data_IF_029677874272
#
_entry.id   IF_029677874272
#
_cell.length_a   1.000
_cell.length_b   1.000
_cell.length_c   1.000
_cell.angle_alpha   90.00
_cell.angle_beta   90.00
_cell.angle_gamma   90.00
#
_symmetry.space_group_name_H-M   'P 1'
#
loop_
_entity.id
_entity.type
_entity.pdbx_description
1 polymer ?
#
# COMPACT_ATOMS: atom_id res chain seq x y z
N UNK A 1 -27.27 -14.17 -38.08
CA UNK A 1 -26.45 -12.78 -38.91
C UNK A 1 -26.50 -11.97 -37.48
N UNK A 2 -26.23 -12.76 -36.60
CA UNK A 2 -26.00 -11.51 -35.16
C UNK A 2 -25.03 -10.71 -35.17
N UNK A 3 -24.66 -9.60 -34.92
CA UNK A 3 -23.56 -8.79 -35.16
C UNK A 3 -23.24 -8.35 -34.06
N UNK A 4 -21.99 -8.92 -33.41
CA UNK A 4 -21.18 -8.96 -32.14
C UNK A 4 -20.84 -7.46 -31.88
N UNK A 5 -21.67 -6.33 -31.26
CA UNK A 5 -21.46 -5.25 -30.72
C UNK A 5 -19.75 -4.88 -29.66
N UNK A 6 -18.93 -5.03 -29.98
CA UNK A 6 -17.38 -4.76 -28.76
C UNK A 6 -17.76 -3.68 -28.60
N UNK A 7 -18.27 -3.78 -26.90
CA UNK A 7 -18.02 -2.92 -25.71
C UNK A 7 -16.65 -2.62 -25.96
N UNK A 8 -16.00 -1.47 -25.94
CA UNK A 8 -14.53 -1.16 -25.94
C UNK A 8 -14.67 -0.65 -24.22
N UNK A 9 -14.11 -1.57 -23.62
CA UNK A 9 -13.57 -1.28 -22.21
C UNK A 9 -12.61 -0.22 -22.11
N UNK A 10 -12.94 1.10 -21.98
CA UNK A 10 -11.97 2.04 -21.85
C UNK A 10 -11.38 1.98 -20.54
N UNK A 11 -10.28 0.88 -20.49
CA UNK A 11 -9.00 1.07 -19.49
C UNK A 11 -8.01 1.54 -19.30
N UNK A 12 -7.82 2.37 -18.23
CA UNK A 12 -6.68 3.23 -18.02
C UNK A 12 -5.53 2.85 -18.23
N UNK A 13 -5.14 2.89 -19.42
CA UNK A 13 -4.10 2.79 -20.19
C UNK A 13 -3.00 3.99 -20.48
N UNK A 14 -2.15 4.83 -19.78
CA UNK A 14 -1.33 6.06 -19.50
C UNK A 14 -0.11 5.08 -20.12
N UNK A 15 -0.17 4.48 -21.62
CA UNK A 15 0.87 3.58 -22.28
C UNK A 15 1.46 5.08 -23.20
N UNK A 16 3.09 5.16 -22.83
CA UNK A 16 3.95 5.74 -23.74
C UNK A 16 4.43 4.35 -24.93
N UNK A 17 4.73 4.50 -25.86
CA UNK A 17 5.28 3.27 -26.65
C UNK A 17 6.90 3.01 -26.40
N UNK A 18 7.34 2.03 -25.32
CA UNK A 18 8.62 1.72 -25.50
C UNK A 18 8.62 0.83 -26.99
N UNK A 19 9.25 1.29 -27.51
CA UNK A 19 9.82 0.59 -28.93
C UNK A 19 10.71 -0.49 -27.98
N UNK A 20 10.71 -1.66 -28.88
CA UNK A 20 11.54 -3.34 -28.70
C UNK A 20 12.70 -2.56 -29.54
N UNK A 21 13.84 -3.23 -28.93
CA UNK A 21 15.51 -3.21 -29.15
C UNK A 21 15.57 -4.80 -28.20
N UNK A 22 15.92 -5.60 -29.00
CA UNK A 22 16.15 -7.10 -29.07
C UNK A 22 17.85 -6.71 -28.95
N UNK A 23 18.41 -7.15 -28.06
CA UNK A 23 20.22 -7.30 -28.36
C UNK A 23 20.33 -8.38 -27.28
N UNK A 24 21.04 -9.35 -28.32
CA UNK A 24 22.11 -10.00 -27.70
C UNK A 24 22.48 -10.81 -26.39
N UNK A 25 22.67 -11.71 -26.16
CA UNK A 25 23.62 -12.35 -25.12
C UNK A 25 25.41 -12.20 -26.25
N UNK A 26 26.09 -12.13 -25.01
CA UNK A 26 27.42 -12.19 -24.78
C UNK A 26 27.97 -12.89 -23.56
N UNK A 27 27.88 -14.15 -23.45
CA UNK A 27 29.68 -14.66 -22.85
C UNK A 27 30.51 -13.99 -22.93
N UNK A 28 31.33 -14.24 -21.57
CA UNK A 28 32.49 -14.08 -21.17
C UNK A 28 33.43 -13.93 -20.12
N UNK A 29 33.79 -15.76 -19.83
CA UNK A 29 34.52 -15.96 -19.23
C UNK A 29 35.27 -15.13 -18.03
N UNK A 30 34.82 -15.82 -16.53
CA UNK A 30 36.06 -16.22 -15.50
C UNK A 30 37.25 -15.64 -15.56
N UNK A 31 37.22 -14.92 -14.55
CA UNK A 31 38.87 -14.37 -14.27
C UNK A 31 38.58 -14.10 -12.56
N UNK A 32 39.24 -15.30 -11.82
CA UNK A 32 39.24 -15.18 -9.93
C UNK A 32 40.71 -14.35 -9.73
N UNK A 33 40.58 -13.49 -8.78
CA UNK A 33 41.87 -12.82 -8.17
C UNK A 33 41.03 -12.74 -6.47
N UNK A 34 42.16 -12.26 -5.79
CA UNK A 34 41.98 -13.28 -4.48
C UNK A 34 41.99 -12.41 -3.32
N UNK A 35 41.83 -12.71 -2.20
CA UNK A 35 41.71 -12.50 -0.34
C UNK A 35 41.56 -10.82 -0.52
N UNK A 36 40.70 -10.60 0.71
CA UNK A 36 40.66 -9.65 1.55
C UNK A 36 39.75 -10.25 2.61
N UNK A 37 40.60 -10.90 3.33
CA UNK A 37 40.06 -11.23 4.30
C UNK A 37 40.04 -10.26 5.47
N UNK A 38 39.03 -9.96 6.28
CA UNK A 38 39.30 -9.77 7.63
C UNK A 38 38.34 -7.95 7.77
N UNK A 39 37.19 -7.91 7.89
CA UNK A 39 36.36 -7.28 9.01
C UNK A 39 35.03 -7.25 8.68
N UNK A 40 34.66 -8.71 9.11
CA UNK A 40 32.90 -8.82 9.52
C UNK A 40 33.11 -8.73 10.80
N UNK A 41 32.52 -7.31 11.29
CA UNK A 41 32.38 -7.21 12.68
C UNK A 41 31.03 -8.26 12.90
N UNK A 42 30.62 -8.48 13.50
CA UNK A 42 29.54 -9.32 14.81
C UNK A 42 28.13 -9.44 13.80
N UNK A 43 27.61 -10.51 12.41
CA UNK A 43 26.82 -10.84 12.16
C UNK A 43 25.70 -11.25 13.40
N UNK A 44 24.50 -9.88 13.31
CA UNK A 44 23.67 -10.54 14.71
C UNK A 44 22.37 -11.59 14.30
N UNK A 45 22.79 -12.76 14.21
CA UNK A 45 21.66 -14.34 13.91
C UNK A 45 20.93 -13.73 14.32
N UNK A 46 19.86 -12.50 14.94
CA UNK A 46 19.13 -12.77 14.98
C UNK A 46 17.22 -12.86 14.62
N UNK A 47 17.93 -13.02 13.24
CA UNK A 47 16.63 -13.16 12.21
C UNK A 47 16.03 -14.62 12.19
N UNK A 48 16.62 -15.70 12.60
CA UNK A 48 16.23 -16.98 11.48
C UNK A 48 15.24 -16.90 12.25
N UNK A 49 15.32 -16.85 14.03
CA UNK A 49 14.44 -17.44 14.95
C UNK A 49 13.27 -17.28 14.92
N UNK A 50 13.23 -15.77 14.82
CA UNK A 50 11.72 -14.92 14.87
C UNK A 50 10.64 -15.85 14.34
N UNK A 51 10.62 -16.54 13.28
CA UNK A 51 9.49 -17.12 12.42
C UNK A 51 9.42 -18.60 12.59
N UNK A 52 10.32 -19.16 13.64
CA UNK A 52 10.00 -20.70 13.78
C UNK A 52 9.12 -20.58 14.60
N UNK A 53 8.25 -21.70 13.98
CA UNK A 53 6.56 -22.00 14.66
C UNK A 53 5.72 -20.64 14.53
N UNK A 54 5.55 -19.77 14.57
CA UNK A 54 4.79 -18.61 14.18
C UNK A 54 3.65 -19.04 12.74
N UNK A 55 2.69 -18.96 13.26
CA UNK A 55 1.50 -19.43 12.35
C UNK A 55 0.53 -18.53 12.03
N UNK A 56 0.09 -17.30 10.78
CA UNK A 56 0.13 -16.37 10.38
C UNK A 56 -1.51 -16.61 10.14
N UNK A 57 -2.55 -16.04 11.15
CA UNK A 57 -3.72 -16.52 11.42
C UNK A 57 -4.59 -15.17 10.12
N UNK A 58 -4.79 -15.01 9.00
CA UNK A 58 -4.79 -14.42 7.66
C UNK A 58 -6.34 -14.30 8.19
N UNK A 59 -7.31 -14.45 9.43
CA UNK A 59 -8.31 -14.18 9.35
C UNK A 59 -8.54 -12.53 10.12
N UNK A 60 -7.59 -12.64 11.42
CA UNK A 60 -6.95 -11.37 11.91
C UNK A 60 -6.86 -10.37 11.00
N UNK A 61 -7.16 -8.84 11.65
CA UNK A 61 -6.62 -7.95 11.18
C UNK A 61 -4.84 -7.81 11.93
N UNK A 62 -4.54 -7.88 12.51
CA UNK A 62 -3.61 -8.07 13.60
C UNK A 62 -2.75 -8.95 13.31
N UNK A 63 -1.34 -8.68 13.49
CA UNK A 63 -0.01 -9.86 13.38
C UNK A 63 -0.11 -10.27 14.93
N UNK A 64 -0.79 -9.60 15.66
CA UNK A 64 -1.28 -9.62 16.85
C UNK A 64 0.18 -10.18 18.25
N UNK A 65 0.60 -9.74 19.22
CA UNK A 65 1.47 -9.39 20.01
C UNK A 65 3.28 -10.08 19.69
N UNK A 66 3.20 -10.44 18.20
CA UNK A 66 4.13 -10.62 17.78
C UNK A 66 6.07 -9.56 17.46
N UNK A 67 6.90 -9.31 18.15
CA UNK A 67 7.52 -8.70 18.06
C UNK A 67 8.42 -9.45 16.52
N UNK A 68 7.43 -9.39 15.32
CA UNK A 68 8.01 -9.83 14.34
C UNK A 68 8.46 -8.99 13.16
N UNK A 69 9.93 -8.95 12.81
CA UNK A 69 10.98 -8.30 12.03
C UNK A 69 10.70 -8.96 10.49
N UNK A 70 11.26 -8.39 9.40
CA UNK A 70 11.53 -9.10 8.40
C UNK A 70 12.99 -9.39 8.06
N UNK A 71 13.39 -10.45 7.37
CA UNK A 71 14.53 -10.50 6.90
C UNK A 71 15.26 -9.19 6.92
N UNK A 72 16.84 -9.23 6.88
CA UNK A 72 17.37 -7.88 6.19
C UNK A 72 17.53 -7.99 4.63
N UNK A 73 16.33 -6.15 4.16
CA UNK A 73 15.99 -6.70 2.87
C UNK A 73 16.90 -6.87 1.73
N UNK A 74 16.63 -7.53 0.88
CA UNK A 74 17.70 -7.82 -0.17
C UNK A 74 17.41 -6.08 -1.10
N UNK A 75 18.44 -5.61 -1.62
CA UNK A 75 18.74 -4.51 -2.06
C UNK A 75 18.73 -4.36 -3.49
N UNK A 76 17.87 -4.53 -4.53
CA UNK A 76 17.82 -5.31 -5.97
C UNK A 76 18.22 -4.06 -7.10
N UNK A 77 18.23 -2.41 -6.31
CA UNK A 77 18.45 -1.42 -7.28
C UNK A 77 18.15 -0.27 -6.13
N UNK A 78 18.82 0.86 -6.93
CA UNK A 78 19.68 2.15 -5.91
C UNK A 78 19.43 3.01 -7.21
N UNK A 79 18.70 3.88 -7.10
CA UNK A 79 18.90 5.31 -8.09
C UNK A 79 19.37 6.56 -7.45
N UNK A 80 19.95 7.30 -7.76
CA UNK A 80 20.19 8.60 -7.35
C UNK A 80 19.85 9.96 -8.19
N UNK A 81 18.88 10.71 -8.06
CA UNK A 81 18.28 11.25 -8.11
C UNK A 81 18.50 12.54 -7.75
N UNK A 82 18.42 13.66 -8.36
CA UNK A 82 18.94 15.02 -7.97
C UNK A 82 18.22 15.47 -6.59
N UNK A 83 17.15 15.22 -6.70
CA UNK A 83 16.16 15.87 -5.50
C UNK A 83 15.52 14.51 -4.52
N UNK A 84 16.13 13.46 -4.62
CA UNK A 84 15.68 12.11 -3.87
C UNK A 84 16.40 10.97 -4.38
N UNK A 85 16.72 9.79 -3.68
CA UNK A 85 16.88 8.46 -3.75
C UNK A 85 15.33 7.78 -4.06
N UNK A 86 15.94 6.44 -4.69
CA UNK A 86 14.88 5.44 -4.95
C UNK A 86 15.76 3.96 -4.58
N UNK A 87 15.18 3.45 -3.46
CA UNK A 87 15.88 1.31 -3.43
C UNK A 87 14.45 1.20 -3.50
N UNK A 88 15.03 -0.02 -4.27
CA UNK A 88 13.80 -1.23 -4.78
C UNK A 88 14.43 -2.51 -4.17
N UNK A 89 13.40 -2.76 -3.17
CA UNK A 89 13.95 -3.90 -2.52
C UNK A 89 13.12 -4.92 -2.19
N UNK A 90 13.72 -6.07 -1.51
CA UNK A 90 13.12 -6.92 -1.42
C UNK A 90 12.79 -7.76 -0.11
N UNK A 91 11.75 -7.21 0.78
CA UNK A 91 11.71 -7.78 1.67
C UNK A 91 10.85 -8.74 2.27
N UNK A 92 11.59 -9.81 2.95
CA UNK A 92 11.24 -10.96 3.43
C UNK A 92 10.43 -11.27 4.51
N UNK A 93 9.08 -11.92 5.24
CA UNK A 93 9.32 -12.38 6.03
C UNK A 93 8.34 -13.80 5.91
N UNK A 94 7.89 -13.97 5.09
CA UNK A 94 7.37 -15.46 4.76
C UNK A 94 8.11 -15.97 3.85
N UNK A 95 8.11 -17.43 3.50
CA UNK A 95 9.08 -18.22 3.09
C UNK A 95 8.69 -17.73 0.63
N UNK A 96 9.43 -17.97 0.69
CA UNK A 96 9.26 -17.43 -0.97
C UNK A 96 8.11 -16.80 -1.19
N UNK A 97 7.40 -15.17 -0.22
CA UNK A 97 7.11 -14.12 -0.71
C UNK A 97 7.46 -13.08 -0.08
N UNK A 98 8.50 -12.51 -0.72
CA UNK A 98 8.78 -11.70 -0.72
C UNK A 98 7.94 -10.03 -1.20
N UNK A 99 8.00 -9.40 0.19
CA UNK A 99 7.48 -8.06 -0.85
C UNK A 99 8.38 -6.95 -1.35
N UNK A 100 7.67 -6.40 -2.50
CA UNK A 100 8.57 -5.73 -3.17
C UNK A 100 7.95 -3.93 -3.22
N UNK A 101 9.40 -3.94 -1.87
CA UNK A 101 9.09 -2.47 -1.60
C UNK A 101 9.93 -1.37 -2.56
N UNK A 102 9.46 -0.26 -2.61
CA UNK A 102 10.00 1.15 -3.51
C UNK A 102 10.29 2.06 -2.47
N UNK A 103 10.88 2.47 -2.09
CA UNK A 103 11.98 3.69 -0.82
C UNK A 103 12.14 4.98 -1.92
N UNK A 104 11.09 5.77 -1.46
CA UNK A 104 11.65 7.01 -2.19
C UNK A 104 12.42 8.35 -1.04
N UNK A 105 13.07 8.81 -1.01
CA UNK A 105 13.62 9.47 0.22
C UNK A 105 13.97 11.01 -0.25
N UNK A 106 13.43 11.76 0.01
CA UNK A 106 13.62 13.12 -0.65
C UNK A 106 15.19 13.70 0.20
N UNK A 107 15.79 14.24 -0.23
CA UNK A 107 17.59 14.64 -0.55
C UNK A 107 17.12 15.65 0.57
N UNK A 108 16.29 16.47 0.67
CA UNK A 108 16.14 18.06 1.43
C UNK A 108 15.47 17.89 2.81
N UNK A 109 15.45 16.76 3.22
CA UNK A 109 14.69 16.84 4.54
C UNK A 109 15.09 15.33 5.04
N UNK A 110 15.42 15.58 6.47
CA UNK A 110 16.22 14.85 7.16
C UNK A 110 15.14 13.93 8.33
N UNK A 111 15.16 12.48 8.14
CA UNK A 111 14.36 12.10 8.22
C UNK A 111 12.87 12.29 8.33
N UNK A 112 12.40 12.24 6.77
CA UNK A 112 11.03 12.61 6.88
C UNK A 112 10.00 11.61 7.39
N UNK A 113 8.91 12.35 7.64
CA UNK A 113 7.78 11.29 7.61
C UNK A 113 7.32 10.81 6.52
N UNK A 114 6.46 9.47 6.41
CA UNK A 114 6.45 8.52 5.46
C UNK A 114 4.70 8.43 5.08
N UNK A 115 4.17 7.79 3.56
CA UNK A 115 3.71 7.74 3.23
C UNK A 115 3.82 6.47 2.07
N UNK A 116 2.82 5.78 3.12
CA UNK A 116 2.65 4.15 1.99
C UNK A 116 1.53 4.60 1.07
N UNK A 117 2.08 4.22 -0.60
CA UNK A 117 1.13 4.00 -1.67
C UNK A 117 0.66 2.71 -2.18
N UNK A 118 -0.35 2.63 -2.15
CA UNK A 118 -1.17 1.07 -2.80
C UNK A 118 -2.34 1.75 -3.61
N UNK A 119 -1.77 0.98 -4.43
CA UNK A 119 -2.63 0.98 -6.14
C UNK A 119 -3.77 0.07 -6.29
N UNK A 120 -4.74 0.24 -6.78
CA UNK A 120 -5.43 -0.62 -7.00
C UNK A 120 -4.84 -2.42 -7.97
N UNK A 121 -5.09 -3.25 -8.17
CA UNK A 121 -4.86 -4.39 -8.92
C UNK A 121 -5.54 -4.17 -9.97
N UNK A 122 -5.09 -4.61 -11.24
CA UNK A 122 -3.88 -4.80 -11.30
C UNK A 122 -2.55 -4.04 -11.09
N UNK A 123 -2.67 -2.96 -11.57
CA UNK A 123 -1.73 -1.53 -11.83
C UNK A 123 -1.35 -1.69 -10.34
N UNK A 124 -0.58 -1.86 -9.64
CA UNK A 124 -0.37 -1.40 -8.61
C UNK A 124 1.22 -0.71 -8.32
N UNK A 125 2.19 -1.06 -8.96
CA UNK A 125 3.55 -1.00 -8.71
C UNK A 125 4.38 -0.35 -9.63
N UNK A 126 4.01 -0.51 -11.41
CA UNK A 126 4.50 -0.10 -12.60
C UNK A 126 5.08 1.34 -12.38
N UNK A 127 4.19 2.49 -11.74
CA UNK A 127 4.65 3.93 -12.09
C UNK A 127 5.41 4.08 -11.03
N UNK A 128 5.88 3.44 -9.86
CA UNK A 128 6.76 3.78 -8.67
C UNK A 128 8.19 3.68 -9.56
N UNK A 129 8.72 2.83 -10.93
CA UNK A 129 9.48 2.89 -11.53
C UNK A 129 10.20 4.63 -12.80
N UNK A 130 9.30 5.04 -12.35
CA UNK A 130 9.04 6.38 -13.60
C UNK A 130 9.25 7.39 -12.56
N UNK A 131 10.60 8.18 -12.83
CA UNK A 131 11.53 9.31 -11.82
C UNK A 131 10.08 10.06 -11.70
N UNK A 132 9.41 11.01 -12.68
CA UNK A 132 8.67 11.69 -12.12
C UNK A 132 7.92 11.73 -11.60
N UNK A 133 7.14 10.65 -11.72
CA UNK A 133 5.80 9.72 -10.44
C UNK A 133 6.51 9.80 -9.11
N UNK A 134 7.77 9.63 -9.07
CA UNK A 134 8.54 9.36 -7.81
C UNK A 134 8.66 10.71 -7.76
N UNK A 135 8.74 11.79 -8.18
CA UNK A 135 9.22 12.94 -7.83
C UNK A 135 7.85 13.97 -7.49
N UNK A 136 6.68 13.55 -7.98
CA UNK A 136 5.53 13.82 -7.40
C UNK A 136 4.98 13.84 -5.83
N UNK A 137 5.43 12.30 -5.34
CA UNK A 137 5.18 11.87 -4.28
C UNK A 137 6.56 12.32 -2.89
N UNK A 138 7.35 12.69 -3.50
CA UNK A 138 8.48 13.31 -2.43
C UNK A 138 8.67 14.69 -2.37
N UNK A 139 7.78 15.57 -3.72
CA UNK A 139 8.29 17.08 -3.73
C UNK A 139 7.92 17.72 -2.11
N UNK A 140 6.74 17.12 -1.60
CA UNK A 140 6.82 18.53 -0.79
C UNK A 140 7.76 17.57 0.72
N UNK A 141 8.62 16.70 0.57
CA UNK A 141 8.99 16.58 1.77
C UNK A 141 8.88 15.39 2.57
N UNK A 142 7.93 14.40 2.55
CA UNK A 142 7.61 13.40 2.73
C UNK A 142 8.42 11.66 1.76
N UNK A 143 8.98 11.29 3.25
CA UNK A 143 9.28 9.95 2.04
C UNK A 143 8.19 9.24 1.41
N UNK A 144 8.27 8.80 0.43
CA UNK A 144 7.49 7.61 -0.31
C UNK A 144 7.64 6.40 -0.47
N UNK A 145 6.85 5.52 -0.08
CA UNK A 145 6.51 3.96 0.02
C UNK A 145 5.45 3.36 -0.78
N UNK A 146 5.98 2.49 -1.90
CA UNK A 146 5.59 2.02 -2.90
C UNK A 146 5.63 0.38 -2.44
N UNK A 147 4.56 -0.24 -2.74
CA UNK A 147 4.30 -1.82 -2.98
C UNK A 147 3.37 -2.35 -3.66
N UNK A 148 3.66 -3.70 -3.71
CA UNK A 148 2.65 -4.50 -4.33
C UNK A 148 2.04 -5.30 -3.15
N UNK A 149 0.39 -5.45 -3.09
CA UNK A 149 -0.02 -6.50 -2.62
C UNK A 149 -0.09 -7.94 -2.94
N UNK A 150 -0.73 -8.89 -1.74
CA UNK A 150 -0.70 -10.05 -2.18
C UNK A 150 -1.87 -10.44 -3.26
N UNK A 151 -2.93 -9.62 -3.80
CA UNK A 151 -3.58 -9.48 -5.20
C UNK A 151 -2.78 -9.82 -6.34
N UNK A 152 -1.70 -9.14 -6.30
CA UNK A 152 -0.95 -9.18 -7.69
C UNK A 152 -0.28 -10.14 -8.34
N UNK A 153 -0.37 -11.35 -9.36
CA UNK A 153 0.37 -12.20 -9.59
C UNK A 153 1.65 -12.52 -9.59
N UNK A 154 2.77 -11.34 -9.20
CA UNK A 154 4.22 -11.67 -9.14
C UNK A 154 4.26 -11.98 -7.62
N UNK A 155 3.35 -11.81 -6.95
CA UNK A 155 3.11 -12.67 -5.32
C UNK A 155 2.58 -14.27 -5.32
N UNK A 156 2.26 -14.84 -6.52
CA UNK A 156 1.30 -15.71 -6.76
C UNK A 156 2.87 -16.93 -7.24
N UNK A 157 3.91 -16.42 -7.48
CA UNK A 157 4.43 -17.58 -8.56
C UNK A 157 4.09 -19.49 -7.72
N UNK A 158 4.36 -19.53 -6.98
CA UNK A 158 3.91 -20.58 -6.18
C UNK A 158 2.34 -21.58 -6.05
N UNK A 159 1.44 -20.61 -6.15
CA UNK A 159 0.28 -20.07 -6.33
C UNK A 159 -0.59 -19.99 -7.50
N UNK A 160 -0.30 -20.86 -8.85
CA UNK A 160 -1.18 -19.64 -10.22
C UNK A 160 -2.51 -19.30 -9.39
N UNK A 161 -3.04 -18.58 -9.38
CA UNK A 161 -4.20 -18.11 -9.37
C UNK A 161 -4.77 -18.81 -10.54
N UNK A 162 -5.61 -19.72 -9.95
CA UNK A 162 -6.34 -20.57 -11.18
C UNK A 162 -7.42 -19.40 -12.25
N UNK A 163 -7.57 -18.62 -11.37
CA UNK A 163 -8.58 -17.37 -12.62
C UNK A 163 -7.94 -15.95 -11.96
N UNK A 164 -8.67 -15.41 -10.46
CA UNK A 164 -8.24 -14.16 -10.43
C UNK A 164 -8.16 -14.24 -8.34
N UNK A 165 -7.84 -13.55 -8.39
CA UNK A 165 -7.72 -12.68 -6.70
C UNK A 165 -8.90 -12.78 -5.78
N UNK A 166 -10.36 -12.71 -6.62
CA UNK A 166 -11.08 -13.05 -5.73
C UNK A 166 -11.77 -14.57 -4.97
N UNK A 167 -11.23 -15.11 -5.71
CA UNK A 167 -11.18 -16.87 -4.93
C UNK A 167 -10.96 -17.28 -4.07
N UNK A 168 -9.79 -16.30 -4.04
CA UNK A 168 -9.00 -15.97 -2.43
C UNK A 168 -8.69 -14.83 -1.54
N UNK A 169 -9.88 -14.22 -1.83
CA UNK A 169 -9.78 -12.81 -1.59
C UNK A 169 -9.59 -12.41 0.51
N UNK A 170 -10.26 -13.67 0.95
CA UNK A 170 -10.11 -14.14 2.20
C UNK A 170 -8.38 -14.06 2.63
N UNK A 171 -7.33 -14.87 1.88
CA UNK A 171 -6.25 -14.88 2.33
C UNK A 171 -5.06 -13.34 1.44
N UNK A 172 -6.13 -13.43 0.59
CA UNK A 172 -5.56 -12.19 -0.41
C UNK A 172 -5.14 -10.89 0.68
N UNK A 173 -6.09 -10.63 1.08
CA UNK A 173 -6.41 -9.63 1.81
C UNK A 173 -5.87 -9.15 3.60
N UNK A 174 -5.78 -10.71 4.07
CA UNK A 174 -4.76 -10.90 5.26
C UNK A 174 -4.09 -11.01 5.35
N UNK A 175 -3.41 -11.64 4.20
CA UNK A 175 -1.83 -11.48 3.87
C UNK A 175 -1.58 -10.07 3.57
N UNK A 176 -2.08 -9.13 2.42
CA UNK A 176 -1.72 -7.67 2.47
C UNK A 176 -1.94 -6.78 3.77
N UNK A 177 -3.04 -7.19 4.39
CA UNK A 177 -3.09 -6.20 5.85
C UNK A 177 -1.66 -6.19 6.74
N UNK A 178 -1.16 -8.08 6.93
CA UNK A 178 -0.80 -8.21 7.54
C UNK A 178 1.02 -7.44 7.08
N UNK A 179 1.11 -7.64 5.52
CA UNK A 179 2.48 -6.74 4.97
C UNK A 179 2.75 -5.70 5.38
N UNK A 180 1.35 -4.89 5.32
CA UNK A 180 1.56 -3.01 5.99
C UNK A 180 1.88 -3.23 7.30
N UNK A 181 1.81 -4.27 8.03
CA UNK A 181 2.28 -4.02 9.40
C UNK A 181 3.51 -4.50 9.50
N UNK A 182 4.21 -5.82 8.80
CA UNK A 182 5.64 -5.93 8.59
C UNK A 182 6.39 -4.78 7.83
N UNK A 183 5.63 -4.34 6.63
CA UNK A 183 6.81 -2.66 6.25
C UNK A 183 6.42 -1.85 7.20
N UNK A 184 5.72 -1.91 8.00
CA UNK A 184 6.23 -0.65 9.28
C UNK A 184 7.06 -0.80 10.89
N UNK A 185 6.97 -2.40 10.53
CA UNK A 185 7.98 -2.73 11.28
C UNK A 185 9.34 -2.53 10.33
N UNK A 186 9.66 -3.45 9.54
CA UNK A 186 10.64 -2.73 8.50
C UNK A 186 11.44 -1.32 8.59
N UNK A 187 10.36 -0.10 8.35
CA UNK A 187 10.50 1.41 8.54
C UNK A 187 11.06 1.64 9.82
N UNK A 188 10.53 1.35 10.91
CA UNK A 188 11.10 1.35 12.21
C UNK A 188 12.35 1.14 12.71
N UNK A 189 12.91 -0.01 11.96
CA UNK A 189 14.28 -0.90 11.89
C UNK A 189 14.80 0.67 11.09
N UNK A 190 14.82 1.71 10.29
CA UNK A 190 15.35 2.51 9.39
C UNK A 190 15.70 3.74 10.17
N UNK A 191 16.80 4.04 10.26
CA UNK A 191 17.58 5.38 11.02
C UNK A 191 17.02 6.59 10.27
N UNK A 192 16.69 6.77 8.57
CA UNK A 192 16.42 7.64 8.03
C UNK A 192 15.04 7.96 7.59
N UNK A 193 13.73 7.74 8.28
CA UNK A 193 12.42 7.85 8.29
C UNK A 193 11.87 8.03 9.41
N UNK A 194 10.85 9.09 9.72
CA UNK A 194 10.22 9.61 10.77
C UNK A 194 9.18 8.11 10.89
N UNK A 195 9.22 7.46 11.27
CA UNK A 195 8.10 6.16 11.54
C UNK A 195 6.92 6.69 12.99
N UNK A 196 7.22 8.19 13.22
CA UNK A 196 5.81 8.39 14.36
C UNK A 196 4.85 9.04 13.70
N UNK A 197 4.88 9.33 11.98
CA UNK A 197 4.37 10.31 11.44
C UNK A 197 4.04 9.46 9.80
N UNK A 198 3.18 8.73 10.12
CA UNK A 198 3.01 8.31 8.80
C UNK A 198 1.48 8.11 8.58
N UNK A 199 1.36 8.30 7.09
CA UNK A 199 0.28 8.31 6.58
C UNK A 199 0.00 6.79 5.36
N UNK A 200 -1.03 6.33 4.43
CA UNK A 200 -1.46 5.85 3.68
C UNK A 200 -2.21 6.21 2.73
N UNK A 201 -1.95 6.06 1.37
CA UNK A 201 -2.68 6.51 0.19
C UNK A 201 -3.51 5.20 -0.26
N UNK A 202 -4.18 4.83 -0.40
CA UNK A 202 -5.21 3.67 -0.95
C UNK A 202 -6.02 3.74 -2.14
N UNK A 203 -5.92 3.35 -3.66
CA UNK A 203 -6.95 3.11 -4.51
C UNK A 203 -7.40 2.00 -4.63
N UNK A 204 -8.93 2.07 -4.79
CA UNK A 204 -9.61 0.70 -4.96
C UNK A 204 -9.07 -0.36 -4.08
N UNK A 205 -8.60 -1.05 -4.42
CA UNK A 205 -8.13 -2.54 -3.78
C UNK A 205 -7.00 -2.03 -2.34
N UNK A 206 -6.38 -1.52 -3.16
CA UNK A 206 -5.29 -0.45 -2.13
C UNK A 206 -6.48 0.08 -0.46
N UNK A 207 -7.16 0.81 -1.46
CA UNK A 207 -8.04 1.83 -0.39
C UNK A 207 -8.57 0.40 0.57
N UNK A 208 -9.07 -0.67 0.17
CA UNK A 208 -9.89 -1.43 1.10
C UNK A 208 -8.46 -1.73 1.77
N UNK A 209 -7.55 -1.80 1.51
CA UNK A 209 -6.52 -3.04 2.60
C UNK A 209 -5.96 -1.23 3.48
N UNK A 210 -5.80 -0.49 2.64
CA UNK A 210 -5.76 1.29 4.01
C UNK A 210 -6.32 0.93 4.69
N UNK A 211 -7.97 0.57 4.95
CA UNK A 211 -8.84 0.99 5.75
C UNK A 211 -8.66 0.19 6.50
N UNK A 212 -8.55 -1.22 6.40
CA UNK A 212 -8.47 -2.68 7.32
C UNK A 212 -7.03 -2.71 7.96
N UNK A 213 -5.67 -2.08 7.39
CA UNK A 213 -4.63 -1.58 7.83
C UNK A 213 -4.48 -1.15 9.37
N UNK A 214 -5.52 0.44 8.64
CA UNK A 214 -5.31 1.48 9.92
C UNK A 214 -5.82 0.96 10.75
N UNK A 215 -7.30 0.17 10.96
CA UNK A 215 -7.78 -0.40 11.80
C UNK A 215 -7.16 -1.49 12.93
N UNK A 216 -6.49 -2.00 12.20
CA UNK A 216 -5.52 -3.08 12.94
C UNK A 216 -3.72 -2.23 13.44
N UNK A 217 -3.26 -1.25 13.16
CA UNK A 217 -1.92 -0.61 13.08
C UNK A 217 -2.52 1.02 13.37
N UNK A 218 -2.17 1.32 14.81
CA UNK A 218 -2.14 2.70 15.47
C UNK A 218 -1.35 3.59 14.67
N UNK A 219 -0.15 2.91 14.10
CA UNK A 219 0.87 3.63 13.70
C UNK A 219 0.46 4.87 12.38
N UNK A 220 -0.57 3.89 11.70
CA UNK A 220 -1.08 5.03 10.88
C UNK A 220 -2.13 6.12 11.19
N UNK A 221 -1.59 7.12 10.80
CA UNK A 221 -2.40 8.14 11.76
C UNK A 221 -3.36 9.16 10.62
N UNK A 222 -3.16 8.85 8.90
CA UNK A 222 -3.61 9.81 7.67
C UNK A 222 -3.82 8.56 6.94
N UNK A 223 -4.68 8.65 6.89
CA UNK A 223 -5.83 8.27 5.40
C UNK A 223 -6.25 8.70 4.12
N UNK A 224 -6.13 8.59 2.66
CA UNK A 224 -6.25 9.11 1.76
C UNK A 224 -6.80 8.53 0.96
N UNK A 225 -7.97 8.12 1.13
CA UNK A 225 -8.93 6.47 0.07
C UNK A 225 -9.73 6.70 -1.23
N UNK A 226 -9.09 6.82 -2.36
CA UNK A 226 -9.40 6.67 -3.91
C UNK A 226 -10.31 5.33 -4.02
N UNK A 227 -11.76 5.81 -3.90
CA UNK A 227 -12.75 4.73 -4.68
C UNK A 227 -12.80 3.26 -4.02
N UNK A 228 -12.58 3.43 -2.86
CA UNK A 228 -12.80 2.04 -2.03
C UNK A 228 -13.54 0.63 -2.11
N UNK A 229 -12.94 -0.39 -2.54
CA UNK A 229 -13.97 -1.52 -2.41
C UNK A 229 -14.09 -1.81 -1.31
N UNK A 230 -15.22 -2.65 -0.56
CA UNK A 230 -16.10 -2.88 0.42
C UNK A 230 -17.60 -3.07 0.38
N UNK A 231 -18.31 -3.51 1.53
CA UNK A 231 -19.31 -4.15 1.21
C UNK A 231 -19.28 -5.45 0.59
N UNK A 232 -18.77 -6.01 0.75
CA UNK A 232 -18.38 -8.01 0.09
C UNK A 232 -19.81 -8.14 -0.95
N UNK A 233 -21.11 -8.30 -0.14
CA UNK A 233 -21.95 -8.67 -0.54
C UNK A 233 -22.69 -7.92 -1.55
N UNK A 234 -22.40 -6.66 -1.93
CA UNK A 234 -23.03 -6.07 -3.07
C UNK A 234 -22.07 -5.60 -4.13
N UNK A 235 -20.38 -5.88 -3.27
CA UNK A 235 -19.51 -5.67 -4.37
C UNK A 235 -19.42 -6.68 -5.49
N UNK A 236 -19.63 -8.20 -4.90
CA UNK A 236 -19.64 -9.18 -5.07
C UNK A 236 -20.42 -9.57 -6.46
N UNK A 237 -21.56 -8.69 -6.17
CA UNK A 237 -23.18 -9.16 -6.52
C UNK A 237 -22.60 -7.87 -8.21
N UNK A 238 -22.25 -7.28 -7.94
CA UNK A 238 -22.58 -5.91 -8.60
C UNK A 238 -21.20 -5.40 -9.55
N UNK A 239 -20.06 -5.77 -9.25
CA UNK A 239 -18.54 -4.96 -9.89
C UNK A 239 -18.58 -5.50 -10.78
N UNK A 240 -18.56 -4.97 -11.72
CA UNK A 240 -17.87 -4.96 -12.98
C UNK A 240 -16.71 -5.90 -13.47
N UNK A 241 -16.06 -5.79 -12.41
CA UNK A 241 -14.62 -6.74 -12.12
C UNK A 241 -15.16 -8.48 -11.56
N UNK A 242 -16.31 -9.08 -11.55
CA UNK A 242 -16.63 -10.06 -10.79
C UNK A 242 -17.39 -10.49 -12.35
N UNK A 243 -16.85 -11.72 -12.97
CA UNK A 243 -17.78 -12.51 -13.85
C UNK A 243 -19.05 -12.96 -13.59
N UNK A 244 -20.31 -12.55 -14.40
CA UNK A 244 -21.44 -12.68 -13.91
C UNK A 244 -21.90 -14.23 -13.53
N UNK A 245 -21.16 -15.14 -14.47
CA UNK A 245 -21.05 -16.63 -14.36
C UNK A 245 -20.38 -17.22 -13.11
N UNK A 246 -19.59 -16.34 -12.32
CA UNK A 246 -18.92 -16.83 -11.30
C UNK A 246 -19.51 -16.19 -10.04
N UNK A 247 -20.69 -15.41 -9.90
CA UNK A 247 -21.23 -14.29 -9.01
C UNK A 247 -21.77 -15.11 -8.21
N UNK A 248 -22.52 -16.24 -8.66
CA UNK A 248 -23.03 -17.05 -7.72
C UNK A 248 -22.22 -18.34 -6.76
N UNK A 249 -20.95 -18.42 -7.35
CA UNK A 249 -19.95 -18.80 -6.22
C UNK A 249 -19.66 -17.85 -5.51
N UNK A 250 -19.32 -17.17 -5.47
CA UNK A 250 -19.16 -15.79 -4.64
C UNK A 250 -20.21 -15.11 -3.24
N UNK A 251 -21.60 -15.13 -3.71
CA UNK A 251 -22.53 -15.25 -3.16
C UNK A 251 -23.54 -16.50 -2.13
N UNK A 252 -22.57 -17.19 -2.01
CA UNK A 252 -22.85 -18.25 -1.45
C UNK A 252 -22.31 -17.90 0.23
N UNK A 253 -23.20 -18.39 1.01
CA UNK A 253 -23.22 -17.87 2.67
C UNK A 253 -21.63 -18.27 3.42
N UNK A 254 -21.13 -19.79 2.87
CA UNK A 254 -19.78 -19.91 3.15
C UNK A 254 -19.13 -19.01 2.68
N UNK A 255 -19.06 -18.54 1.68
CA UNK A 255 -17.91 -17.42 0.84
C UNK A 255 -17.90 -16.15 1.73
N UNK A 256 -19.32 -16.11 1.90
CA UNK A 256 -19.33 -14.49 2.45
C UNK A 256 -18.89 -14.51 3.92
N UNK A 257 -19.17 -15.40 4.58
CA UNK A 257 -19.13 -15.59 5.65
C UNK A 257 -16.98 -15.53 6.42
N UNK A 258 -16.48 -16.11 5.19
CA UNK A 258 -15.09 -16.24 5.53
C UNK A 258 -14.81 -14.92 4.97
N UNK A 259 -15.32 -14.18 4.08
CA UNK A 259 -14.78 -12.57 3.53
C UNK A 259 -14.76 -11.44 4.94
N UNK A 260 -15.94 -11.95 5.58
CA UNK A 260 -16.96 -10.76 6.24
C UNK A 260 -15.96 -10.02 7.38
N UNK A 261 -15.38 -10.63 8.08
CA UNK A 261 -14.47 -9.81 8.57
C UNK A 261 -13.01 -9.01 8.07
N UNK A 262 -13.02 -9.48 7.13
CA UNK A 262 -12.32 -8.23 5.91
C UNK A 262 -12.76 -7.45 5.12
N UNK A 263 -13.74 -7.17 5.55
CA UNK A 263 -14.71 -6.07 4.56
C UNK A 263 -14.86 -4.69 5.15
N UNK A 264 -14.36 -3.79 4.89
CA UNK A 264 -14.00 -2.48 4.89
C UNK A 264 -14.83 -1.64 5.15
N UNK A 265 -16.16 -2.01 5.11
CA UNK A 265 -17.32 -1.32 5.61
C UNK A 265 -17.24 -1.31 7.36
N UNK A 266 -17.04 -2.78 7.64
CA UNK A 266 -17.19 -2.78 9.07
C UNK A 266 -16.05 -2.45 9.76
N UNK A 267 -14.97 -1.71 9.28
CA UNK A 267 -13.99 -1.25 10.19
C UNK A 267 -14.00 0.71 10.18
N UNK A 268 -14.43 1.26 9.04
CA UNK A 268 -14.21 2.38 8.47
C UNK A 268 -14.82 3.36 10.07
N UNK A 269 -16.26 2.79 10.91
CA UNK A 269 -16.62 3.76 12.24
C UNK A 269 -15.45 3.63 12.95
N UNK A 270 -14.35 2.63 13.08
CA UNK A 270 -13.45 2.85 13.95
C UNK A 270 -11.71 3.50 13.66
N UNK A 271 -12.06 3.95 12.39
CA UNK A 271 -11.24 5.29 12.12
C UNK A 271 -11.51 6.45 12.65
N UNK A 272 -12.28 6.81 13.76
CA UNK A 272 -12.60 7.34 14.78
C UNK A 272 -11.01 8.72 14.92
N UNK A 273 -10.39 8.09 15.45
CA UNK A 273 -9.46 9.02 15.92
C UNK A 273 -8.20 9.36 14.37
N UNK A 274 -8.28 8.70 13.42
CA UNK A 274 -7.89 8.85 11.96
C UNK A 274 -7.98 10.10 11.43
N UNK A 275 -6.99 11.13 10.85
CA UNK A 275 -7.44 12.21 9.86
C UNK A 275 -7.88 11.15 8.38
N UNK A 276 -9.33 11.46 7.89
CA UNK A 276 -9.57 10.87 6.53
C UNK A 276 -10.15 11.31 5.74
N UNK A 277 -9.38 11.18 4.47
CA UNK A 277 -10.64 12.09 3.06
C UNK A 277 -10.92 10.27 2.77
N UNK A 278 -11.70 10.47 1.96
CA UNK A 278 -12.60 9.96 0.95
C UNK A 278 -12.53 10.72 -0.37
N UNK A 279 -12.09 10.32 -1.38
CA UNK A 279 -12.21 10.18 -2.71
C UNK A 279 -12.83 10.22 -3.38
N UNK A 280 -13.81 10.42 -4.29
CA UNK A 280 -15.17 9.48 -4.90
C UNK A 280 -14.86 10.24 -6.41
N UNK A 281 -14.91 9.17 -7.71
CA UNK A 281 -14.77 9.20 -9.04
C UNK A 281 -16.49 8.40 -9.27
N UNK A 282 -17.64 9.45 -9.70
CA UNK A 282 -18.37 8.29 -9.61
C UNK A 282 -18.81 8.30 -11.21
N UNK A 283 -18.03 7.81 -11.93
CA UNK A 283 -18.06 7.47 -13.33
C UNK A 283 -17.22 6.01 -13.14
N UNK A 284 -16.69 5.73 -11.90
CA UNK A 284 -16.33 4.45 -11.59
C UNK A 284 -17.16 3.08 -11.64
N UNK A 285 -17.11 2.26 -12.37
CA UNK A 285 -17.94 0.97 -12.22
C UNK A 285 -17.60 0.08 -11.35
N UNK A 286 -16.23 0.13 -10.67
CA UNK A 286 -15.35 -1.03 -10.29
C UNK A 286 -16.00 -1.02 -8.79
N UNK A 287 -16.46 -0.01 -8.23
CA UNK A 287 -17.53 -0.37 -7.04
C UNK A 287 -18.57 0.90 -7.24
N UNK A 288 -19.81 -0.36 -7.17
CA UNK A 288 -20.95 -0.24 -7.11
C UNK A 288 -21.17 0.63 -6.54
N UNK A 289 -22.67 1.67 -7.21
CA UNK A 289 -23.19 2.95 -6.08
C UNK A 289 -23.41 2.79 -4.64
N UNK A 290 -24.33 1.89 -5.25
CA UNK A 290 -24.98 1.17 -3.40
C UNK A 290 -24.11 0.61 -2.73
N UNK A 291 -22.90 -0.04 -2.95
CA UNK A 291 -21.52 -0.11 -2.03
C UNK A 291 -20.77 1.24 -1.37
N UNK A 292 -20.55 1.99 -2.73
CA UNK A 292 -20.41 3.59 -2.53
C UNK A 292 -21.02 4.18 -1.62
N UNK A 293 -22.25 4.73 -1.56
CA UNK A 293 -22.84 5.28 -0.34
C UNK A 293 -23.34 4.65 1.27
N UNK A 294 -22.69 2.94 0.81
CA UNK A 294 -22.87 2.84 2.36
C UNK A 294 -20.98 2.86 3.32
N UNK A 295 -20.55 2.45 2.09
CA UNK A 295 -19.17 3.01 2.73
C UNK A 295 -18.62 4.53 2.95
N UNK A 296 -18.99 5.17 1.86
CA UNK A 296 -19.24 7.16 2.15
C UNK A 296 -20.17 7.38 3.94
N UNK A 297 -21.28 6.83 4.07
CA UNK A 297 -22.25 7.04 4.92
C UNK A 297 -21.71 6.25 6.58
N UNK A 298 -20.68 5.42 6.24
CA UNK A 298 -19.94 4.72 7.34
C UNK A 298 -18.54 5.56 7.59
N UNK A 299 -18.47 6.37 6.78
CA UNK A 299 -16.60 6.84 7.14
C UNK A 299 -16.96 8.02 8.72
N UNK A 300 -15.83 8.20 9.18
CA UNK A 300 -16.00 9.33 10.55
C UNK A 300 -16.55 10.38 10.11
N UNK A 301 -17.29 11.00 11.14
CA UNK A 301 -18.21 12.50 10.96
C UNK A 301 -16.70 13.47 10.60
N UNK A 302 -15.87 13.48 11.11
CA UNK A 302 -14.82 14.19 10.26
C UNK A 302 -14.06 14.16 9.38
N UNK A 303 -14.47 13.22 9.07
CA UNK A 303 -13.95 12.37 7.31
C UNK A 303 -13.98 13.74 6.48
N UNK A 304 -13.23 14.00 5.40
CA UNK A 304 -13.13 15.03 4.33
C UNK A 304 -13.30 14.03 3.30
N UNK A 305 -14.35 14.49 2.45
CA UNK A 305 -15.52 14.17 1.36
C UNK A 305 -15.08 14.34 -0.16
N UNK A 306 -14.36 14.11 -0.85
CA UNK A 306 -13.87 15.20 -2.00
C UNK A 306 -14.74 14.02 -3.50
N UNK A 307 -15.21 15.05 -4.36
CA UNK A 307 -16.07 14.18 -5.48
C UNK A 307 -15.28 14.71 -7.03
N UNK A 308 -15.32 13.83 -7.18
CA UNK A 308 -14.44 14.51 -8.66
C UNK A 308 -15.46 14.86 -9.64
N UNK A 309 -15.84 15.31 -10.76
CA UNK A 309 -17.10 15.67 -11.59
C UNK A 309 -16.89 15.35 -12.71
N UNK A 310 -16.54 14.88 -13.21
CA UNK A 310 -15.66 13.53 -14.32
C UNK A 310 -14.17 13.50 -14.43
N UNK A 311 -14.21 12.37 -15.25
CA UNK A 311 -12.72 11.77 -15.29
C UNK A 311 -11.29 12.88 -15.49
N UNK A 312 -11.70 13.79 -16.20
CA UNK A 312 -11.09 15.12 -16.24
C UNK A 312 -10.88 15.83 -15.72
N UNK A 313 -11.17 16.13 -14.59
CA UNK A 313 -11.22 16.88 -13.31
C UNK A 313 -10.28 15.65 -12.69
N UNK A 314 -10.30 14.57 -12.39
CA UNK A 314 -9.55 13.50 -11.12
C UNK A 314 -8.21 13.75 -12.04
N UNK A 315 -8.17 13.26 -13.57
CA UNK A 315 -6.75 13.51 -14.27
C UNK A 315 -6.02 13.94 -14.09
N UNK A 316 -6.53 15.46 -14.25
CA UNK A 316 -5.31 17.18 -14.10
C UNK A 316 -5.24 16.77 -12.44
N UNK A 317 -6.19 16.67 -11.74
CA UNK A 317 -5.21 17.10 -10.00
C UNK A 317 -4.42 15.70 -9.75
N UNK A 318 -4.42 14.30 -10.09
CA UNK A 318 -3.37 13.56 -10.82
C UNK A 318 -2.04 13.97 -11.32
N UNK A 319 -2.51 13.99 -12.58
CA UNK A 319 -1.33 14.59 -13.26
C UNK A 319 -0.16 15.99 -12.63
N UNK A 320 -1.26 17.06 -12.02
CA UNK A 320 -0.43 17.74 -11.37
C UNK A 320 0.05 17.89 -10.05
N UNK A 321 0.11 17.05 -9.10
CA UNK A 321 0.95 16.37 -8.05
C UNK A 321 -0.29 17.01 -7.22
N UNK A 322 -1.31 17.62 -7.32
CA UNK A 322 -2.42 18.17 -5.97
C UNK A 322 -3.57 17.19 -5.40
N UNK A 323 -3.51 16.20 -6.17
CA UNK A 323 -4.06 14.51 -5.50
C UNK A 323 -3.07 14.16 -4.29
N UNK A 324 -1.96 14.28 -4.40
CA UNK A 324 -1.50 14.30 -2.69
C UNK A 324 -0.93 15.41 -1.76
N UNK A 325 -1.23 15.92 -2.39
CA UNK A 325 -0.51 17.45 -1.47
C UNK A 325 -1.47 17.63 0.14
N UNK A 326 -3.02 16.73 0.09
CA UNK A 326 -3.60 16.71 1.20
C UNK A 326 -3.03 15.99 1.93
N UNK A 327 -2.73 14.35 1.80
CA UNK A 327 -1.83 13.56 2.59
C UNK A 327 -0.71 13.82 3.07
N UNK A 328 0.43 14.80 2.56
CA UNK A 328 1.38 14.86 2.53
C UNK A 328 1.32 15.75 3.56
N UNK A 329 0.43 17.35 2.84
CA UNK A 329 0.76 18.31 4.22
C UNK A 329 0.03 17.69 5.81
N UNK A 330 -1.06 16.89 5.99
CA UNK A 330 -1.57 16.08 7.12
C UNK A 330 -0.38 15.06 7.60
N UNK A 331 0.28 14.64 7.14
CA UNK A 331 1.30 13.90 7.41
C UNK A 331 2.31 14.48 8.15
N UNK A 332 2.76 15.94 7.41
CA UNK A 332 4.02 16.47 8.06
C UNK A 332 3.67 17.22 9.25
N UNK A 333 2.11 17.62 9.50
CA UNK A 333 1.26 18.83 10.44
C UNK A 333 1.30 17.31 11.98
N UNK A 334 1.12 16.11 11.38
CA UNK A 334 0.85 15.17 12.81
C UNK A 334 1.34 15.64 13.26
N UNK A 335 1.58 15.25 14.66
CA UNK A 335 2.58 15.88 15.83
C UNK A 335 3.20 14.23 16.30
N UNK A 336 4.43 14.57 15.93
CA UNK A 336 5.00 13.20 16.56
C UNK A 336 4.82 12.88 18.66
N UNK A 337 4.82 11.88 18.61
CA UNK A 337 5.07 11.30 19.68
C UNK A 337 5.71 11.94 20.78
N UNK A 338 7.15 12.48 20.45
CA UNK A 338 8.01 13.39 21.24
C UNK A 338 7.65 14.41 21.41
N UNK A 339 6.88 15.31 20.64
CA UNK A 339 6.34 16.93 21.23
C UNK A 339 5.27 17.33 22.03
N UNK A 340 4.35 16.59 22.30
CA UNK A 340 3.70 15.76 23.28
C UNK A 340 3.98 15.83 24.48
N UNK A 341 5.26 15.60 24.95
CA UNK A 341 5.74 15.40 26.29
C UNK A 341 6.77 16.52 26.81
N UNK A 342 7.02 17.07 26.08
CA UNK A 342 7.88 18.58 26.16
C UNK A 342 6.99 19.59 26.97
N UNK A 343 5.73 20.06 26.18
CA UNK A 343 5.41 20.85 27.05
C UNK A 343 4.65 20.99 28.22
N UNK A 344 4.48 19.43 28.93
CA UNK A 344 4.34 19.42 29.97
C UNK A 344 5.16 19.05 31.31
N UNK A 345 6.77 19.85 31.11
CA UNK A 345 7.33 19.39 32.21
C UNK A 345 8.53 21.29 32.11
N UNK A 346 7.44 22.35 32.38
CA UNK A 346 7.82 23.48 32.93
C UNK A 346 7.13 24.15 34.08
N UNK A 347 7.59 23.61 35.20
CA UNK A 347 7.02 24.17 36.51
C UNK A 347 7.95 24.92 37.38
N UNK A 348 8.36 25.96 36.71
CA UNK A 348 9.18 26.84 37.31
C UNK A 348 9.29 28.07 36.81
N UNK A 349 8.28 28.82 37.12
CA UNK A 349 7.99 30.40 36.97
C UNK A 349 6.53 31.10 37.78
N UNK A 350 6.58 30.59 39.32
CA UNK A 350 5.57 31.66 39.83
C UNK A 350 6.63 31.95 41.10
N UNK A 351 7.11 32.68 40.90
CA UNK A 351 7.54 33.65 42.35
C UNK A 351 8.10 35.04 41.61
N UNK A 352 7.46 35.94 41.45
CA UNK A 352 7.14 37.34 42.48
C UNK A 352 6.13 38.31 42.43
#
# INVERSE_FOLDING_TARGET
MAKFGRVMIGLFLLFLPVATLLSRAQQSSSQESPNAADDAGPVVEAGIDSFAGYKEDRKSLSLGGSNLHALPPLLGEKDNYPDFTREILAVQWRPGDPIHLYVMLPKKVKNPPAILYLYSYPAENDRFRDEEFCRLLVQNGTAAIGFASALTDQRYHDRPMKEWFISELEESLGTSVHDVQMILNYLSTRGDIDTSRIGMFGDGSGAAIAILAAAADPRIKVLDLLEPWGDWPDWLAKSALVPEEERAAYLKPEFLQRVEPLDPLKWLSQLSSRTVRLQLAPYETLTPSTARERLEKAMPAQAEIVRYENSKALHQAASSGQFFDWIQARVRSAAGSNEATAVLKDPATRRE
#
